data_IF_495992398424
#
_entry.id   IF_495992398424
#
_cell.length_a   1.000
_cell.length_b   1.000
_cell.length_c   1.000
_cell.angle_alpha   90.00
_cell.angle_beta   90.00
_cell.angle_gamma   90.00
#
_symmetry.space_group_name_H-M   'P 1'
#
loop_
_entity.id
_entity.type
_entity.pdbx_description
1 polymer ?
#
# COMPACT_ATOMS: atom_id res chain seq x y z
N UNK A 1 0.51 -5.51 6.32
CA UNK A 1 -0.44 -5.21 5.33
C UNK A 1 -0.17 -5.21 3.78
N UNK A 2 -0.49 -6.49 3.27
CA UNK A 2 -0.78 -6.24 1.86
C UNK A 2 -2.08 -5.87 0.79
N UNK A 3 -1.81 -4.95 0.15
CA UNK A 3 -2.37 -4.45 -0.70
C UNK A 3 -3.39 -5.50 -1.24
N UNK A 4 -4.89 -5.75 -1.04
CA UNK A 4 -5.66 -7.15 -1.72
C UNK A 4 -5.84 -7.00 -3.58
N UNK A 5 -5.14 -8.11 -3.82
CA UNK A 5 -5.66 -7.97 -5.28
C UNK A 5 -7.37 -8.36 -5.28
N UNK A 6 -7.61 -7.81 -5.81
CA UNK A 6 -9.39 -7.87 -6.66
C UNK A 6 -9.58 -8.47 -8.24
N UNK A 7 -8.70 -8.31 -9.05
CA UNK A 7 -8.82 -8.61 -10.13
C UNK A 7 -8.32 -7.91 -11.70
N UNK A 8 -8.72 -8.30 -12.88
CA UNK A 8 -8.21 -7.27 -14.02
C UNK A 8 -10.05 -6.88 -14.65
N UNK A 9 -9.90 -5.89 -14.76
CA UNK A 9 -11.11 -5.31 -15.60
C UNK A 9 -10.76 -5.13 -16.55
N UNK A 10 -11.75 -5.03 -17.99
CA UNK A 10 -11.36 -4.69 -19.15
C UNK A 10 -12.48 -3.93 -20.22
N UNK A 11 -12.14 -3.06 -21.07
CA UNK A 11 -13.23 -2.10 -21.17
C UNK A 11 -13.33 -2.61 -22.70
N UNK A 12 -14.71 -2.64 -23.35
CA UNK A 12 -14.47 -2.95 -24.66
C UNK A 12 -14.33 -1.84 -25.49
N UNK A 13 -14.13 -0.56 -24.76
CA UNK A 13 -13.63 0.89 -25.52
C UNK A 13 -12.12 0.94 -26.24
N UNK A 14 -11.49 0.25 -25.34
CA UNK A 14 -10.01 0.52 -25.20
C UNK A 14 -9.44 -0.65 -25.42
N UNK A 15 -10.21 -2.10 -25.52
CA UNK A 15 -8.92 -3.23 -25.23
C UNK A 15 -8.14 -3.04 -24.45
N UNK A 16 -8.12 -1.89 -23.12
CA UNK A 16 -7.44 -1.97 -22.07
C UNK A 16 -7.48 -2.95 -21.11
N UNK A 17 -6.68 -3.70 -20.74
CA UNK A 17 -6.88 -3.76 -19.31
C UNK A 17 -6.44 -3.29 -17.87
N UNK A 18 -7.29 -3.41 -16.75
CA UNK A 18 -7.13 -2.31 -15.64
C UNK A 18 -6.66 -3.24 -14.34
N UNK A 19 -5.40 -3.65 -13.58
CA UNK A 19 -5.51 -3.78 -12.32
C UNK A 19 -6.03 -3.40 -10.86
N UNK A 20 -7.44 -3.99 -10.93
CA UNK A 20 -8.21 -3.52 -9.72
C UNK A 20 -7.72 -3.98 -8.28
N UNK A 21 -7.57 -3.48 -7.45
CA UNK A 21 -6.90 -3.69 -6.38
C UNK A 21 -7.48 -2.75 -4.83
N UNK A 22 -7.55 -3.16 -3.95
CA UNK A 22 -7.39 -2.16 -2.52
C UNK A 22 -7.43 -0.60 -2.84
N UNK A 23 -8.09 0.10 -2.75
CA UNK A 23 -7.65 1.31 -2.74
C UNK A 23 -7.10 1.96 -0.77
N UNK A 24 -5.89 1.87 -1.12
CA UNK A 24 -5.01 2.72 -0.08
C UNK A 24 -5.42 4.05 0.14
N UNK A 25 -6.06 4.51 1.30
CA UNK A 25 -5.88 5.72 1.67
C UNK A 25 -4.96 6.69 1.86
N UNK A 26 -4.45 7.61 2.07
CA UNK A 26 -2.84 8.01 2.25
C UNK A 26 -1.91 8.26 1.34
N UNK A 27 -2.51 7.69 0.25
CA UNK A 27 -1.23 7.43 -0.91
C UNK A 27 -0.49 6.09 -0.63
N UNK A 28 1.38 6.75 -1.07
CA UNK A 28 2.16 6.18 -0.68
C UNK A 28 2.95 5.86 0.45
N UNK A 29 3.29 5.10 0.62
CA UNK A 29 4.09 4.87 2.48
C UNK A 29 5.05 5.66 2.35
N UNK A 30 5.63 5.95 0.96
CA UNK A 30 6.76 7.15 1.06
C UNK A 30 6.20 8.39 1.09
N UNK A 31 5.22 8.88 0.52
CA UNK A 31 4.49 10.12 0.57
C UNK A 31 4.19 10.74 2.06
N UNK A 32 3.22 9.58 2.50
CA UNK A 32 2.79 9.42 4.20
C UNK A 32 3.74 9.89 5.09
N UNK A 33 5.39 8.91 4.78
CA UNK A 33 6.53 9.57 5.70
C UNK A 33 7.12 10.61 5.63
N UNK A 34 7.35 11.30 4.30
CA UNK A 34 7.91 12.55 4.17
C UNK A 34 7.14 13.54 4.76
N UNK A 35 5.94 13.19 4.88
CA UNK A 35 4.78 14.63 5.49
C UNK A 35 4.47 14.32 6.89
N UNK A 36 5.08 13.24 7.52
CA UNK A 36 4.24 12.99 8.89
C UNK A 36 5.51 12.16 9.82
N UNK A 37 7.13 12.18 9.68
CA UNK A 37 7.82 11.34 9.30
C UNK A 37 8.06 11.84 11.50
N UNK A 38 8.27 13.30 11.42
CA UNK A 38 8.24 13.90 12.33
C UNK A 38 7.16 13.59 13.49
N UNK A 39 5.88 13.62 13.69
CA UNK A 39 4.76 13.42 14.24
C UNK A 39 4.74 12.15 14.24
N UNK A 40 5.14 10.95 13.78
CA UNK A 40 5.12 9.44 14.22
C UNK A 40 6.29 9.67 15.70
N UNK A 41 5.89 8.81 16.53
CA UNK A 41 6.23 8.37 17.29
C UNK A 41 7.42 7.00 17.71
N UNK A 42 7.83 6.73 18.04
CA UNK A 42 9.21 5.30 18.21
C UNK A 42 8.35 4.30 17.52
N UNK A 43 6.94 4.23 18.61
CA UNK A 43 6.13 2.69 18.74
C UNK A 43 5.22 2.88 17.38
N UNK A 44 4.72 3.72 16.59
CA UNK A 44 4.48 3.73 15.94
C UNK A 44 5.61 4.04 14.21
N UNK A 45 6.49 4.16 14.28
CA UNK A 45 8.27 3.70 13.73
C UNK A 45 8.13 2.28 13.44
N UNK A 46 8.15 1.12 15.05
CA UNK A 46 8.41 0.62 14.82
C UNK A 46 7.28 -0.34 14.85
N UNK A 47 5.97 -0.15 14.94
CA UNK A 47 4.78 -1.18 14.08
C UNK A 47 4.52 -0.85 12.54
N UNK A 48 5.03 -0.06 12.23
CA UNK A 48 5.16 -0.25 10.62
C UNK A 48 6.57 -0.71 10.43
N UNK A 49 7.32 -0.72 10.63
CA UNK A 49 8.70 -1.52 10.18
C UNK A 49 8.37 -3.18 10.65
N UNK A 50 7.71 -3.84 11.98
CA UNK A 50 6.99 -5.07 11.70
C UNK A 50 6.20 -5.34 10.80
N UNK A 51 5.06 -4.56 10.36
CA UNK A 51 3.85 -5.14 9.54
C UNK A 51 4.90 -4.76 8.18
N UNK A 52 6.08 -4.15 7.59
CA UNK A 52 6.73 -4.42 6.08
C UNK A 52 7.70 -6.08 6.22
N UNK A 53 8.26 -5.86 7.69
CA UNK A 53 9.15 -6.99 7.52
C UNK A 53 8.20 -8.31 7.19
N UNK A 54 7.24 -8.30 8.50
CA UNK A 54 6.10 -9.25 8.70
C UNK A 54 5.47 -9.36 6.72
N UNK A 55 5.21 -8.60 5.84
CA UNK A 55 4.78 -8.29 4.23
C UNK A 55 5.99 -9.31 3.51
N UNK A 56 6.72 -8.88 3.57
CA UNK A 56 8.00 -9.34 3.02
C UNK A 56 8.26 -10.80 3.13
N UNK A 57 8.78 -11.42 4.30
CA UNK A 57 8.39 -12.48 4.60
C UNK A 57 7.68 -13.79 4.20
N UNK A 58 6.22 -12.78 4.03
CA UNK A 58 5.39 -13.36 3.33
C UNK A 58 5.24 -13.70 1.68
N UNK A 59 6.21 -12.88 1.51
CA UNK A 59 6.82 -12.98 -0.03
C UNK A 59 7.55 -14.42 -0.92
#
# INVERSE_FOLDING_TARGET
MMIKFYGIAKTDLDKEYFLVKEYADGGTLRNYLKENFNLLDWGNKYELALQLSSAIKLL
#
